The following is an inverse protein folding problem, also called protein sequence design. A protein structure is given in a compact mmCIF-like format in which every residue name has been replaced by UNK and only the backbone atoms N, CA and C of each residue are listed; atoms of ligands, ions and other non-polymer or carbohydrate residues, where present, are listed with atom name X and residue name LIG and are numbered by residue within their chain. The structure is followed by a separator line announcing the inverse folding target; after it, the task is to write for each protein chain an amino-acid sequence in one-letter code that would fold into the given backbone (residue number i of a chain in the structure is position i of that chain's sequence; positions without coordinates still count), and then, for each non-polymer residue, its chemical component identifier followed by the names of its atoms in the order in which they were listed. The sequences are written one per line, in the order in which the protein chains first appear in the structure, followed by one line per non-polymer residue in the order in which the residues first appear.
data_IF_629184577108
#
_entry.id   IF_629184577108
#
_cell.length_a   1.000
_cell.length_b   1.000
_cell.length_c   1.000
_cell.angle_alpha   90.00
_cell.angle_beta   90.00
_cell.angle_gamma   90.00
#
_symmetry.space_group_name_H-M   'P 1'
#
loop_
_entity.id
_entity.type
_entity.pdbx_description
1 polymer ?
#
# COMPACT_ATOMS: atom_id res chain seq x y z
N UNK A 1 12.62 23.75 15.77
CA UNK A 1 11.04 24.22 16.26
C UNK A 1 10.51 23.30 16.98
N UNK A 2 10.63 21.93 16.04
CA UNK A 2 9.78 20.66 16.70
C UNK A 2 9.37 20.55 18.36
N UNK A 3 11.25 20.15 18.45
CA UNK A 3 11.67 20.01 19.42
C UNK A 3 11.33 20.69 20.41
N UNK A 4 11.90 21.90 20.32
CA UNK A 4 11.36 23.08 21.31
C UNK A 4 10.05 23.31 21.99
N UNK A 5 9.09 22.82 20.72
CA UNK A 5 7.46 22.79 20.93
C UNK A 5 7.05 21.17 21.71
N UNK A 6 8.13 20.24 22.17
CA UNK A 6 7.53 19.58 22.93
C UNK A 6 7.03 18.11 21.88
N UNK A 7 6.92 18.38 20.71
CA UNK A 7 6.67 17.39 19.81
C UNK A 7 7.59 16.04 19.91
N UNK A 8 7.18 14.84 19.63
CA UNK A 8 7.62 13.44 19.71
C UNK A 8 8.16 12.89 18.69
N UNK A 9 6.78 12.99 18.25
CA UNK A 9 7.08 12.57 16.39
C UNK A 9 7.03 13.23 15.68
N UNK A 10 7.21 13.58 14.29
CA UNK A 10 6.97 14.33 13.23
C UNK A 10 7.28 13.25 11.82
N UNK A 11 6.04 13.31 10.75
CA UNK A 11 6.62 12.42 9.32
C UNK A 11 7.09 13.63 8.31
N UNK A 12 7.51 13.72 7.72
CA UNK A 12 8.38 14.15 6.21
C UNK A 12 7.79 13.09 5.50
N UNK A 13 8.21 13.52 3.96
CA UNK A 13 8.20 12.84 2.78
C UNK A 13 8.89 11.79 2.40
N UNK A 14 9.27 11.26 1.32
CA UNK A 14 9.94 10.53 0.57
C UNK A 14 11.45 10.89 0.63
N UNK A 15 11.96 12.19 0.65
CA UNK A 15 13.22 12.35 0.71
C UNK A 15 13.67 12.57 2.01
N UNK A 16 15.17 12.38 2.23
CA UNK A 16 16.01 12.65 0.77
C UNK A 16 16.19 11.10 0.25
N UNK A 17 16.07 10.34 0.72
CA UNK A 17 16.31 8.58 -0.07
C UNK A 17 15.50 8.60 -1.40
N UNK A 18 14.30 9.23 -1.58
CA UNK A 18 13.92 9.00 -2.40
C UNK A 18 13.12 10.50 -3.06
N UNK A 19 13.52 10.88 -4.33
CA UNK A 19 12.51 12.03 -5.33
C UNK A 19 11.64 11.69 -4.47
N UNK A 20 11.11 13.69 -4.71
CA UNK A 20 9.68 13.64 -4.23
C UNK A 20 9.04 13.43 -5.40
N UNK A 21 7.83 12.57 -5.21
CA UNK A 21 7.09 13.02 -6.72
C UNK A 21 5.46 13.61 -5.82
N UNK A 22 5.14 14.45 -6.72
CA UNK A 22 3.64 15.23 -6.38
C UNK A 22 2.81 14.08 -6.45
N UNK A 23 2.84 13.22 -7.58
CA UNK A 23 1.77 12.20 -7.47
C UNK A 23 1.40 10.93 -6.83
N UNK A 24 2.47 11.29 -5.61
CA UNK A 24 2.33 9.70 -4.70
C UNK A 24 3.96 8.72 -5.25
N UNK A 25 4.03 7.61 -4.57
CA UNK A 25 5.15 6.97 -4.89
C UNK A 25 6.20 6.30 -3.57
N UNK A 26 6.89 5.31 -4.01
CA UNK A 26 7.47 4.80 -2.58
C UNK A 26 8.43 5.84 -2.41
N UNK A 27 8.79 5.22 -1.08
CA UNK A 27 9.83 6.19 -0.33
C UNK A 27 10.48 5.08 0.72
N UNK A 28 11.08 5.59 1.70
CA UNK A 28 11.98 4.40 3.19
C UNK A 28 11.14 4.10 3.94
N UNK A 29 11.52 2.89 4.49
CA UNK A 29 10.62 2.56 6.21
C UNK A 29 11.27 3.23 6.84
N UNK A 30 10.23 3.61 7.86
CA UNK A 30 11.09 4.09 9.29
C UNK A 30 11.50 3.13 10.10
N UNK A 31 12.80 2.87 10.53
CA UNK A 31 13.65 2.30 11.20
C UNK A 31 13.59 3.39 12.79
N UNK A 32 13.19 2.66 13.80
CA UNK A 32 13.52 3.87 15.11
C UNK A 32 14.97 3.02 15.54
N UNK A 33 15.67 2.83 15.09
CA UNK A 33 16.95 2.60 15.37
C UNK A 33 18.19 3.31 15.03
N UNK A 34 17.94 4.46 13.76
CA UNK A 34 18.49 4.78 13.18
C UNK A 34 18.11 6.36 12.63
N UNK A 35 16.48 6.42 12.33
CA UNK A 35 16.19 7.72 12.15
C UNK A 35 15.49 8.14 12.99
N UNK A 36 15.66 9.88 13.18
CA UNK A 36 15.22 10.70 14.44
C UNK A 36 13.42 10.43 14.08
N UNK A 37 12.97 10.58 15.21
CA UNK A 37 11.72 10.03 15.21
C UNK A 37 10.38 11.58 15.09
N UNK A 38 11.28 12.65 15.22
CA UNK A 38 10.74 13.90 13.81
C UNK A 38 10.90 13.96 12.38
N UNK A 39 11.50 13.18 12.35
CA UNK A 39 11.64 12.48 10.69
C UNK A 39 11.38 11.33 10.22
N UNK A 40 10.63 10.60 10.84
CA UNK A 40 9.52 9.54 10.48
C UNK A 40 9.34 10.02 8.73
N UNK A 41 10.23 9.13 7.77
CA UNK A 41 9.51 8.91 6.04
C UNK A 41 8.52 8.42 6.01
N UNK A 42 7.90 8.85 4.65
CA UNK A 42 6.74 8.08 4.40
C UNK A 42 7.23 6.92 3.51
N UNK A 43 6.73 5.76 3.41
CA UNK A 43 7.17 4.71 2.84
C UNK A 43 6.32 4.09 1.79
N UNK A 44 5.27 4.98 1.80
CA UNK A 44 4.31 4.81 0.16
C UNK A 44 2.94 6.09 0.71
N UNK A 45 3.26 6.80 -0.20
CA UNK A 45 2.06 7.96 -0.76
C UNK A 45 1.52 7.29 -1.70
N UNK A 46 -0.44 7.65 -1.27
CA UNK A 46 -1.13 7.40 -2.72
C UNK A 46 -1.47 8.47 -3.26
N UNK A 47 -1.58 8.08 -4.72
CA UNK A 47 -1.89 9.54 -5.40
C UNK A 47 -2.00 8.69 -6.87
N UNK A 48 -2.04 9.39 -7.95
CA UNK A 48 -2.70 8.66 -9.07
C UNK A 48 -1.48 7.56 -9.98
N UNK A 49 -0.26 7.39 -9.74
CA UNK A 49 0.36 6.57 -9.99
C UNK A 49 0.66 5.31 -9.17
N UNK A 50 0.19 5.80 -8.00
CA UNK A 50 0.14 4.32 -7.07
C UNK A 50 -0.59 3.07 -7.18
N UNK A 51 -0.77 1.99 -6.93
CA UNK A 51 -1.37 0.74 -7.88
C UNK A 51 -1.09 -0.20 -6.15
N UNK A 52 -1.67 -1.67 -6.86
CA UNK A 52 -2.39 -2.33 -5.51
C UNK A 52 -0.28 -3.03 -5.46
N UNK A 53 0.65 -3.30 -6.14
CA UNK A 53 1.78 -3.64 -6.56
C UNK A 53 2.57 -3.22 -5.24
N UNK A 54 2.78 -1.27 -5.19
CA UNK A 54 2.85 -0.60 -4.51
C UNK A 54 2.80 -0.85 -3.74
N UNK A 55 1.70 -1.09 -3.28
CA UNK A 55 1.06 -1.32 -1.95
C UNK A 55 1.84 -2.35 -1.04
N UNK A 56 1.63 -3.46 -1.55
CA UNK A 56 2.27 -4.66 -1.11
C UNK A 56 3.70 -4.66 -0.97
N UNK A 57 4.54 -3.77 -1.97
CA UNK A 57 6.10 -3.68 -1.67
C UNK A 57 6.05 -2.63 -0.72
N UNK A 58 5.41 -1.59 -0.22
CA UNK A 58 5.79 -0.60 1.28
C UNK A 58 5.10 -1.46 2.47
N UNK A 59 4.19 -2.83 2.48
CA UNK A 59 3.84 -3.60 3.20
C UNK A 59 5.33 -4.56 3.37
N UNK A 60 6.31 -4.95 2.25
CA UNK A 60 7.34 -5.95 2.80
C UNK A 60 8.26 -5.39 3.15
N UNK A 61 8.39 -3.67 3.14
CA UNK A 61 9.56 -2.98 3.85
C UNK A 61 8.98 -3.24 5.37
N UNK A 62 7.90 -3.33 6.04
CA UNK A 62 7.91 -3.42 7.54
C UNK A 62 8.65 -4.67 8.15
N UNK A 63 9.52 -5.32 8.14
CA UNK A 63 10.58 -6.32 8.47
C UNK A 63 12.02 -5.40 9.17
N UNK A 64 12.25 -6.34 10.08
CA UNK A 64 13.81 -6.62 11.28
C UNK A 64 13.07 -4.59 11.76
N UNK A 65 12.11 -4.77 12.40
CA UNK A 65 11.86 -3.87 13.08
C UNK A 65 11.75 -2.72 12.59
N UNK A 66 11.35 -2.23 11.23
CA UNK A 66 11.18 -1.31 10.37
C UNK A 66 9.72 -1.33 10.40
N UNK A 67 9.23 0.26 9.92
CA UNK A 67 7.39 0.24 10.23
C UNK A 67 7.34 0.85 8.81
N UNK A 68 6.47 0.58 8.18
CA UNK A 68 5.70 1.14 6.82
C UNK A 68 4.69 2.13 7.12
N UNK A 69 5.24 3.21 6.89
CA UNK A 69 4.48 4.62 7.28
C UNK A 69 3.57 5.35 5.78
N UNK A 70 2.33 4.36 5.54
CA UNK A 70 1.40 4.89 4.46
C UNK A 70 1.14 6.02 4.42
N UNK A 71 0.63 6.89 3.73
CA UNK A 71 -0.08 8.35 3.32
C UNK A 71 -1.37 8.43 2.58
N UNK A 72 -2.18 8.25 2.60
CA UNK A 72 -3.17 9.04 1.76
C UNK A 72 -4.12 10.13 1.98
N UNK A 73 -4.14 11.03 1.07
CA UNK A 73 -4.41 12.27 1.18
C UNK A 73 -5.71 13.06 1.33
N UNK A 74 -6.67 11.65 0.68
CA UNK A 74 -8.20 11.55 0.82
C UNK A 74 -8.48 10.51 -0.24
N UNK A 75 -9.62 9.45 0.34
CA UNK A 75 -10.48 8.35 0.11
C UNK A 75 -11.72 8.91 -0.23
N UNK A 76 -12.46 9.59 -1.34
CA UNK A 76 -11.24 9.89 -2.07
C UNK A 76 -10.99 11.72 -1.93
N UNK A 77 -10.16 11.81 -2.55
CA UNK A 77 -9.89 13.37 -1.90
C UNK A 77 -10.23 14.29 -3.21
N UNK A 78 -11.31 15.25 -3.37
CA UNK A 78 -11.74 16.09 -4.25
C UNK A 78 -11.39 17.25 -4.82
N UNK A 79 -10.78 17.81 -4.59
CA UNK A 79 -10.27 19.11 -4.59
C UNK A 79 -9.14 19.32 -5.11
N UNK A 80 -7.85 18.05 -4.67
CA UNK A 80 -6.64 18.15 -5.18
C UNK A 80 -6.65 16.36 -5.93
N UNK A 81 -7.12 16.42 -7.38
CA UNK A 81 -6.33 14.77 -8.28
C UNK A 81 -5.32 14.08 -8.03
N UNK A 82 -4.67 15.02 -8.00
CA UNK A 82 -3.00 14.71 -7.73
C UNK A 82 -2.85 14.15 -6.74
N UNK A 83 -3.19 13.59 -5.55
CA UNK A 83 -3.06 13.26 -4.70
C UNK A 83 -4.27 11.83 -4.21
N UNK A 84 -5.10 12.48 -4.87
CA UNK A 84 -6.27 11.07 -5.09
C UNK A 84 -6.25 9.46 -4.82
N UNK A 85 -7.06 9.19 -3.86
CA UNK A 85 -6.88 7.87 -3.43
C UNK A 85 -8.42 7.39 -4.16
N UNK A 86 -8.76 6.12 -5.50
CA UNK A 86 -10.04 5.42 -5.45
C UNK A 86 -10.53 4.90 -4.45
N UNK A 87 -11.54 5.02 -3.87
CA UNK A 87 -12.22 4.44 -3.01
C UNK A 87 -12.18 2.66 -3.17
N UNK A 88 -12.43 2.32 -4.71
CA UNK A 88 -12.09 0.69 -4.92
C UNK A 88 -10.98 0.27 -4.53
N UNK A 89 -9.83 1.27 -5.19
CA UNK A 89 -8.13 0.95 -4.86
C UNK A 89 -7.87 0.73 -2.76
N UNK A 90 -8.92 1.66 -2.56
CA UNK A 90 -8.55 1.80 -1.42
C UNK A 90 -9.03 0.64 -0.32
N UNK A 91 -9.91 0.16 -0.81
CA UNK A 91 -11.14 -1.10 0.47
C UNK A 91 -10.50 -2.24 0.40
N UNK A 92 -9.13 -2.31 -0.83
CA UNK A 92 -8.59 -3.69 -0.97
C UNK A 92 -7.50 -3.79 0.91
N UNK A 93 -6.88 -2.68 0.62
CA UNK A 93 -6.13 -2.38 1.97
C UNK A 93 -6.10 -2.28 3.17
N UNK A 94 -7.84 -2.06 3.28
CA UNK A 94 -8.18 -1.99 4.50
C UNK A 94 -8.79 -3.45 5.30
N UNK A 95 -9.27 -4.13 3.88
CA UNK A 95 -10.00 -5.46 4.00
C UNK A 95 -9.89 -5.95 5.48
N UNK A 96 -10.56 -6.28 6.22
CA UNK A 96 -10.58 -6.88 7.15
C UNK A 96 -10.10 -8.45 6.96
N UNK A 97 -10.30 -9.25 5.69
CA UNK A 97 -9.59 -10.20 5.34
C UNK A 97 -8.23 -10.24 4.69
N UNK A 98 -7.72 -9.55 4.31
CA UNK A 98 -6.42 -9.20 4.16
C UNK A 98 -5.82 -10.21 4.88
N UNK A 99 -5.73 -11.22 4.75
CA UNK A 99 -5.07 -12.36 5.83
C UNK A 99 -3.50 -12.31 5.69
N UNK A 100 -2.93 -12.44 6.92
CA UNK A 100 -1.19 -12.84 6.66
C UNK A 100 -0.48 -13.83 5.56
N UNK A 101 -1.64 -14.66 5.42
CA UNK A 101 -1.72 -16.07 4.43
C UNK A 101 -1.32 -15.33 3.28
N UNK A 102 -2.68 -14.51 2.76
CA UNK A 102 -2.95 -13.90 1.34
C UNK A 102 -1.12 -12.89 1.54
N UNK A 103 -1.19 -11.90 2.14
CA UNK A 103 -0.12 -11.52 1.90
C UNK A 103 1.56 -12.57 1.59
N UNK A 104 1.82 -13.51 2.59
CA UNK A 104 2.60 -14.12 2.46
C UNK A 104 2.45 -14.97 0.95
N UNK A 105 1.30 -15.34 0.42
CA UNK A 105 1.29 -16.01 -0.63
C UNK A 105 1.74 -14.89 -2.08
N UNK A 106 1.47 -13.89 -1.91
CA UNK A 106 1.63 -12.63 -3.31
C UNK A 106 3.15 -12.82 -2.93
N UNK A 107 4.02 -13.11 -1.53
CA UNK A 107 5.47 -12.99 -1.83
C UNK A 107 5.82 -14.18 -2.61
N UNK A 108 5.34 -15.14 -1.85
CA UNK A 108 5.82 -16.68 -2.84
C UNK A 108 6.53 -16.29 -4.60
N UNK A 109 4.66 -15.71 -5.03
CA UNK A 109 4.55 -15.55 -6.41
C UNK A 109 6.11 -14.15 -6.81
N UNK A 110 6.09 -13.57 -6.28
CA UNK A 110 6.82 -12.50 -6.43
C UNK A 110 8.57 -12.49 -6.31
N UNK A 111 9.20 -13.85 -5.49
CA UNK A 111 10.68 -14.18 -5.50
C UNK A 111 11.09 -14.74 -6.18
N UNK A 112 10.16 -14.53 -7.94
CA UNK A 112 10.88 -14.91 -8.98
C UNK A 112 11.24 -14.18 -9.90
N UNK A 113 11.40 -12.70 -9.70
CA UNK A 113 11.59 -11.75 -10.12
C UNK A 113 12.57 -11.14 -9.97
N UNK A 114 14.07 -11.52 -10.42
CA UNK A 114 15.47 -10.64 -10.28
C UNK A 114 16.23 -11.32 -11.44
N UNK A 115 15.48 -11.83 -12.71
CA UNK A 115 16.56 -11.64 -13.95
C UNK A 115 14.78 -11.53 -14.93
N UNK A 116 15.80 -10.67 -16.04
CA UNK A 116 15.48 -10.25 -17.90
C UNK A 116 14.06 -10.99 -18.33
N UNK A 117 13.71 -10.31 -18.67
CA UNK A 117 12.63 -10.40 -20.22
C UNK A 117 11.31 -10.76 -19.86
N UNK A 118 10.65 -10.30 -20.97
CA UNK A 118 8.81 -10.05 -20.51
C UNK A 118 8.55 -11.23 -21.00
N UNK A 119 7.42 -11.58 -20.40
CA UNK A 119 6.06 -12.19 -20.97
C UNK A 119 4.64 -11.80 -20.16
N UNK A 120 3.57 -11.51 -21.28
CA UNK A 120 2.04 -11.64 -20.80
C UNK A 120 1.77 -12.47 -20.17
N UNK A 121 0.68 -12.07 -19.42
CA UNK A 121 -0.35 -12.88 -18.69
C UNK A 121 -0.82 -13.48 -17.41
N UNK A 122 -1.32 -13.40 -16.50
CA UNK A 122 -2.12 -14.00 -15.92
C UNK A 122 -2.96 -13.10 -14.81
N UNK A 123 -4.18 -12.69 -15.13
CA UNK A 123 -5.20 -12.26 -14.42
C UNK A 123 -6.60 -12.70 -15.62
N UNK A 124 -7.34 -14.15 -14.74
CA UNK A 124 -8.66 -14.57 -15.15
C UNK A 124 -8.53 -15.59 -13.97
N UNK A 125 -9.89 -15.71 -13.97
CA UNK A 125 -10.39 -16.37 -12.54
C UNK A 125 -10.45 -15.75 -11.11
N UNK A 126 -11.30 -15.49 -10.50
CA UNK A 126 -12.88 -15.97 -10.32
C UNK A 126 -13.63 -15.08 -9.49
N UNK A 127 -14.60 -14.24 -10.85
CA UNK A 127 -16.40 -14.12 -10.74
C UNK A 127 -16.76 -15.33 -10.32
N UNK A 128 -17.10 -15.95 -9.04
CA UNK A 128 -18.77 -16.64 -9.00
C UNK A 128 -18.34 -17.33 -7.57
N UNK A 129 -18.89 -16.95 -6.73
CA UNK A 129 -20.57 -17.22 -6.41
C UNK A 129 -21.03 -16.92 -5.46
N UNK A 130 -21.90 -15.88 -5.22
CA UNK A 130 -22.95 -15.50 -4.07
C UNK A 130 -24.36 -15.62 -4.62
N UNK A 131 -25.39 -16.80 -3.88
CA UNK A 131 -26.14 -17.21 -4.03
C UNK A 131 -27.55 -16.54 -5.02
N UNK A 132 -28.27 -18.23 -4.83
CA UNK A 132 -29.52 -17.52 -4.87
C UNK A 132 -30.48 -18.08 -6.20
N UNK A 133 -31.46 -19.11 -6.20
CA UNK A 133 -32.58 -18.92 -6.27
C UNK A 133 -33.27 -20.59 -5.90
N UNK A 134 -34.99 -20.51 -5.47
CA UNK A 134 -35.42 -21.42 -5.11
C UNK A 134 -36.45 -21.90 -5.76
N UNK A 135 -37.06 -22.89 -6.37
CA UNK A 135 -37.96 -23.34 -6.70
C UNK A 135 -38.36 -25.58 -6.63
N UNK A 136 -39.11 -25.76 -5.30
CA UNK A 136 -40.19 -26.11 -5.65
C UNK A 136 -41.03 -26.61 -7.05
N UNK A 137 -40.91 -28.22 -6.64
CA UNK A 137 -42.06 -29.11 -7.61
C UNK A 137 -42.24 -30.44 -7.48
N UNK A 138 -43.85 -30.51 -7.56
CA UNK A 138 -44.01 -32.08 -7.03
C UNK A 138 -43.73 -33.21 -7.96
N UNK A 139 -44.10 -34.15 -7.72
CA UNK A 139 -44.42 -35.41 -8.30
C UNK A 139 -43.77 -36.53 -7.74
#
# INVERSE_FOLDING_TARGET
VLKTRGFRFARRGTAPEFDYDKDGGRGPAYDPEIHNPLLIPTTGASGPQWDFDDFLWALDQARDRRIAVLTFHGVPELDHPWVHTDPDQFEPYVARDFSREEWLACRRGASGGADVGGVEGLFDANQRSTSSKAEHSQS
#
